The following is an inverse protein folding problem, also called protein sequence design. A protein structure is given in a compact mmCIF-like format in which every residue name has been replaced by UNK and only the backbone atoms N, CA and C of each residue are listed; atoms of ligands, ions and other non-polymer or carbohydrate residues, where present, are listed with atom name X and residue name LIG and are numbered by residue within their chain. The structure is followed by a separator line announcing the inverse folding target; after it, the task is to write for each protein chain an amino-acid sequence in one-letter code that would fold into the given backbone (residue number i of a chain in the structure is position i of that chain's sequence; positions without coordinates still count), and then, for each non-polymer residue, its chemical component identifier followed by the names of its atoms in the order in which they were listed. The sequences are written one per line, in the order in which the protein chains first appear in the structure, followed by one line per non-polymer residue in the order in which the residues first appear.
data_IF_745840491282
#
_entry.id   IF_745840491282
#
_cell.length_a   1.000
_cell.length_b   1.000
_cell.length_c   1.000
_cell.angle_alpha   90.00
_cell.angle_beta   90.00
_cell.angle_gamma   90.00
#
_symmetry.space_group_name_H-M   'P 1'
#
loop_
_entity.id
_entity.type
_entity.pdbx_description
1 polymer ?
#
# COMPACT_ATOMS: atom_id res chain seq x y z
N UNK A 1 22.13 -44.03 -16.85
CA UNK A 1 21.29 -42.48 -16.60
C UNK A 1 20.87 -42.37 -15.54
N UNK A 2 21.88 -41.51 -15.19
CA UNK A 2 21.24 -40.49 -13.92
C UNK A 2 20.07 -39.85 -14.21
N UNK A 3 18.98 -39.73 -13.20
CA UNK A 3 18.18 -38.96 -13.23
C UNK A 3 18.89 -37.50 -12.78
N UNK A 4 18.80 -36.17 -12.59
CA UNK A 4 19.27 -35.68 -12.23
C UNK A 4 18.14 -35.39 -10.84
N UNK A 5 18.78 -35.67 -9.88
CA UNK A 5 17.77 -35.18 -8.58
C UNK A 5 17.33 -33.52 -8.66
N UNK A 6 15.99 -33.34 -8.62
CA UNK A 6 15.39 -32.28 -8.27
C UNK A 6 16.21 -31.50 -7.30
N UNK A 7 16.86 -30.94 -7.03
CA UNK A 7 17.21 -29.77 -6.38
C UNK A 7 16.02 -29.09 -5.72
N UNK A 8 15.18 -29.62 -4.74
CA UNK A 8 14.55 -29.40 -4.40
C UNK A 8 14.83 -27.55 -3.81
N UNK A 9 14.37 -26.84 -4.75
CA UNK A 9 14.03 -25.15 -4.69
C UNK A 9 13.41 -25.08 -3.28
N UNK A 10 14.25 -24.44 -2.85
CA UNK A 10 13.58 -23.80 -1.21
C UNK A 10 11.92 -23.21 -1.77
N UNK A 11 11.11 -23.77 -1.09
CA UNK A 11 9.99 -22.94 -1.70
C UNK A 11 9.91 -21.21 -1.11
N UNK A 12 9.76 -20.82 -2.04
CA UNK A 12 9.56 -18.90 -2.06
C UNK A 12 8.33 -18.22 -2.64
N UNK A 13 7.69 -17.44 -1.85
CA UNK A 13 6.62 -17.05 -2.61
C UNK A 13 7.05 -15.42 -2.73
N UNK A 14 6.83 -14.16 -3.61
CA UNK A 14 7.48 -13.20 -3.53
C UNK A 14 5.84 -12.43 -4.01
N UNK A 15 5.72 -11.43 -3.95
CA UNK A 15 4.74 -10.58 -4.01
C UNK A 15 5.57 -9.35 -3.77
N UNK A 16 4.71 -8.37 -5.14
CA UNK A 16 5.50 -7.12 -5.25
C UNK A 16 4.49 -6.04 -5.57
N UNK A 17 4.59 -5.17 -4.62
CA UNK A 17 3.65 -3.61 -5.28
C UNK A 17 4.40 -2.15 -5.97
N UNK A 18 4.06 -1.86 -7.00
CA UNK A 18 4.63 -0.99 -7.79
C UNK A 18 4.16 0.35 -7.18
N UNK A 19 4.52 1.29 -7.75
CA UNK A 19 4.24 2.69 -6.95
C UNK A 19 2.29 2.84 -7.71
N UNK A 20 2.12 2.63 -9.28
CA UNK A 20 0.89 2.46 -9.69
C UNK A 20 0.11 1.86 -8.99
N UNK A 21 0.13 1.08 -7.97
CA UNK A 21 -1.41 0.11 -7.26
C UNK A 21 -1.07 -1.50 -8.12
N UNK A 22 -0.18 -2.30 -8.95
CA UNK A 22 -0.06 -3.04 -9.59
C UNK A 22 0.76 -4.20 -8.69
N UNK A 23 -0.20 -5.13 -8.62
CA UNK A 23 0.61 -6.40 -7.64
C UNK A 23 0.60 -7.59 -8.49
N UNK A 24 2.13 -7.76 -8.60
CA UNK A 24 2.48 -9.14 -9.01
C UNK A 24 2.74 -10.56 -8.12
N UNK A 25 2.14 -11.67 -8.20
CA UNK A 25 2.42 -12.56 -7.06
C UNK A 25 2.86 -13.52 -7.80
N UNK A 26 4.30 -14.27 -7.25
CA UNK A 26 4.64 -15.55 -7.60
C UNK A 26 4.61 -16.64 -6.60
N UNK A 27 4.73 -17.75 -6.99
CA UNK A 27 5.08 -18.78 -6.13
C UNK A 27 4.51 -19.82 -6.20
N UNK A 28 4.92 -21.03 -5.00
CA UNK A 28 3.99 -22.20 -5.50
C UNK A 28 2.79 -21.98 -4.34
N UNK A 29 1.80 -22.44 -4.67
CA UNK A 29 0.42 -23.08 -4.08
C UNK A 29 0.21 -24.77 -4.04
N UNK A 30 -0.33 -24.89 -2.76
CA UNK A 30 -0.36 -26.73 -2.58
C UNK A 30 -2.07 -27.05 -3.60
N UNK A 31 -2.63 -26.24 -3.87
CA UNK A 31 -4.05 -26.45 -4.32
C UNK A 31 -4.28 -25.74 -5.43
N UNK A 32 -5.58 -25.99 -6.43
CA UNK A 32 -6.48 -24.91 -6.83
C UNK A 32 -7.69 -24.57 -5.94
N UNK A 33 -7.54 -25.03 -5.17
CA UNK A 33 -8.21 -24.53 -3.84
C UNK A 33 -7.49 -23.68 -3.12
N UNK A 34 -6.46 -23.62 -2.86
CA UNK A 34 -5.13 -22.67 -2.34
C UNK A 34 -5.00 -21.24 -2.93
N UNK A 35 -4.65 -21.51 -4.36
CA UNK A 35 -4.42 -20.85 -5.70
C UNK A 35 -6.08 -19.45 -5.56
N UNK A 36 -7.14 -20.12 -5.67
CA UNK A 36 -8.24 -19.62 -5.71
C UNK A 36 -8.38 -18.33 -4.37
N UNK A 37 -8.25 -18.75 -3.15
CA UNK A 37 -8.00 -18.03 -1.71
C UNK A 37 -7.36 -17.13 -2.41
N UNK A 38 -6.23 -17.64 -2.23
CA UNK A 38 -4.98 -16.77 -2.31
C UNK A 38 -5.26 -14.99 -3.56
N UNK A 39 -5.85 -15.76 -4.98
CA UNK A 39 -6.27 -14.61 -5.40
C UNK A 39 -7.50 -13.81 -5.19
N UNK A 40 -8.70 -14.46 -5.19
CA UNK A 40 -9.91 -13.82 -3.87
C UNK A 40 -9.46 -12.56 -3.23
N UNK A 41 -8.46 -12.92 -1.57
CA UNK A 41 -7.74 -11.91 -1.03
C UNK A 41 -7.13 -11.13 -1.30
N UNK A 42 -6.14 -11.34 -2.68
CA UNK A 42 -5.22 -10.13 -3.40
C UNK A 42 -6.17 -9.51 -3.91
N UNK A 43 -7.63 -9.86 -4.42
CA UNK A 43 -8.48 -8.79 -5.03
C UNK A 43 -8.93 -8.30 -4.60
N UNK A 44 -9.96 -8.66 -3.27
CA UNK A 44 -10.14 -7.93 -2.15
C UNK A 44 -9.51 -6.57 -1.34
N UNK A 45 -7.54 -6.84 -1.77
CA UNK A 45 -6.79 -5.90 -0.74
C UNK A 45 -6.00 -4.99 -2.10
N UNK A 46 -6.06 -5.53 -2.92
CA UNK A 46 -5.66 -4.33 -3.72
C UNK A 46 -6.39 -3.96 -5.39
N UNK A 47 -7.52 -4.69 -5.42
CA UNK A 47 -8.23 -4.76 -6.19
C UNK A 47 -8.04 -5.23 -7.09
N UNK A 48 -9.23 -5.89 -7.95
CA UNK A 48 -9.06 -6.91 -9.16
C UNK A 48 -8.41 -6.96 -10.68
N UNK A 49 -8.12 -5.70 -11.03
CA UNK A 49 -7.74 -4.72 -12.28
C UNK A 49 -6.36 -5.32 -11.98
N UNK A 50 -5.68 -4.78 -11.44
CA UNK A 50 -4.37 -4.63 -11.07
C UNK A 50 -3.37 -5.92 -10.11
N UNK A 51 -4.11 -6.60 -10.11
CA UNK A 51 -3.32 -8.12 -9.35
C UNK A 51 -3.37 -9.11 -10.46
N UNK A 52 -1.93 -9.62 -10.62
CA UNK A 52 -1.43 -10.50 -11.35
C UNK A 52 -0.71 -11.52 -10.79
N UNK A 53 -1.54 -13.15 -10.80
CA UNK A 53 -1.27 -14.75 -10.41
C UNK A 53 -0.07 -15.16 -11.60
N UNK A 54 1.43 -15.43 -10.95
CA UNK A 54 1.87 -16.30 -11.80
C UNK A 54 2.55 -17.87 -10.59
N UNK A 55 0.99 -18.45 -10.01
CA UNK A 55 1.53 -19.76 -9.32
C UNK A 55 1.77 -20.29 -9.91
N UNK A 56 2.46 -22.05 -9.25
CA UNK A 56 2.57 -23.14 -9.14
C UNK A 56 2.02 -24.03 -8.91
N UNK A 57 1.55 -25.03 -8.83
CA UNK A 57 0.95 -26.19 -8.21
C UNK A 57 2.73 -26.54 -7.89
N UNK A 58 2.42 -26.91 -5.91
CA UNK A 58 3.53 -27.77 -5.49
C UNK A 58 3.13 -28.56 -4.14
N UNK A 59 3.29 -29.92 -4.43
CA UNK A 59 3.05 -31.01 -3.49
C UNK A 59 4.03 -30.59 -2.07
N UNK A 60 3.91 -30.92 -0.82
CA UNK A 60 4.91 -30.73 0.22
C UNK A 60 5.12 -29.17 0.76
N UNK A 61 4.31 -28.62 0.64
CA UNK A 61 4.94 -26.98 0.71
C UNK A 61 4.77 -26.81 2.65
N UNK A 62 5.63 -26.29 3.24
CA UNK A 62 5.77 -25.93 4.76
C UNK A 62 4.20 -25.62 5.40
N UNK A 63 4.48 -26.48 6.62
CA UNK A 63 2.96 -26.05 7.24
C UNK A 63 2.74 -24.77 7.76
N UNK A 64 1.44 -23.98 7.34
CA UNK A 64 1.15 -22.69 7.39
C UNK A 64 1.40 -22.50 6.22
N UNK A 65 2.09 -22.62 5.31
CA UNK A 65 2.68 -21.42 4.36
C UNK A 65 1.34 -20.66 3.69
N UNK A 66 0.29 -21.03 3.51
CA UNK A 66 -1.08 -20.15 2.70
C UNK A 66 -1.18 -18.80 3.67
N UNK A 67 -1.30 -19.47 5.02
CA UNK A 67 -1.38 -18.49 6.21
C UNK A 67 -0.39 -16.74 6.25
N UNK A 68 0.90 -17.64 6.11
CA UNK A 68 2.19 -16.99 5.77
C UNK A 68 1.93 -15.60 4.25
N UNK A 69 1.50 -16.09 3.64
CA UNK A 69 1.34 -16.04 1.84
C UNK A 69 0.18 -14.92 2.09
N UNK A 70 -0.78 -15.55 3.14
CA UNK A 70 -2.09 -14.14 3.05
C UNK A 70 -1.53 -12.86 4.10
N UNK A 71 -0.70 -13.58 5.19
CA UNK A 71 -0.47 -12.30 5.86
C UNK A 71 0.62 -11.34 5.66
N UNK A 72 1.09 -12.29 4.61
CA UNK A 72 2.44 -10.91 3.88
C UNK A 72 1.72 -10.15 2.97
N UNK A 73 0.79 -10.75 2.14
CA UNK A 73 -0.31 -9.76 1.18
C UNK A 73 -0.73 -8.60 1.96
N UNK A 74 -1.64 -8.97 2.97
CA UNK A 74 -2.39 -7.73 4.06
C UNK A 74 -1.15 -7.20 4.66
N UNK A 75 0.21 -7.22 5.08
CA UNK A 75 1.34 -6.49 5.73
C UNK A 75 1.75 -5.58 4.23
N UNK A 76 2.25 -6.18 2.77
CA UNK A 76 2.03 -5.62 1.52
C UNK A 76 1.34 -4.21 1.23
N UNK A 77 0.17 -4.69 1.76
CA UNK A 77 -1.29 -4.00 1.37
C UNK A 77 -1.11 -2.49 2.42
N UNK A 78 -0.26 -2.33 3.37
CA UNK A 78 0.35 -0.88 4.38
C UNK A 78 0.99 0.24 3.50
N UNK A 79 2.00 -0.74 2.60
CA UNK A 79 2.62 0.48 1.65
C UNK A 79 2.12 1.02 0.57
N UNK A 80 3.15 1.87 0.16
CA UNK A 80 2.66 2.52 -1.43
C UNK A 80 3.16 1.71 -2.49
N UNK A 81 4.86 1.02 -2.00
CA UNK A 81 4.99 0.62 -2.97
C UNK A 81 6.05 -0.89 -2.29
N UNK A 82 6.76 -1.82 -3.03
CA UNK A 82 7.46 -3.37 -1.57
C UNK A 82 7.42 -3.94 -2.80
N UNK A 83 7.83 -4.99 -1.95
CA UNK A 83 8.05 -6.58 -2.31
C UNK A 83 7.86 -6.99 -0.70
N UNK A 84 7.07 -8.23 -0.73
CA UNK A 84 6.84 -9.26 -0.01
C UNK A 84 7.43 -10.89 -0.25
N UNK A 85 8.80 -11.05 0.70
CA UNK A 85 9.14 -12.57 0.27
C UNK A 85 8.35 -13.68 1.64
N UNK A 86 8.15 -14.23 1.10
CA UNK A 86 7.82 -15.45 2.32
C UNK A 86 8.67 -16.79 1.84
N UNK A 87 9.51 -17.00 2.85
CA UNK A 87 10.41 -18.31 2.75
C UNK A 87 9.64 -19.65 3.91
N UNK A 88 10.50 -20.98 4.26
CA UNK A 88 10.30 -21.55 4.85
C UNK A 88 9.34 -21.43 6.27
N UNK A 89 10.60 -20.32 6.94
CA UNK A 89 10.68 -20.35 8.16
C UNK A 89 10.56 -18.45 8.24
N UNK A 90 10.30 -17.38 7.60
CA UNK A 90 10.49 -16.26 7.87
C UNK A 90 9.56 -15.74 6.85
N UNK A 91 9.19 -14.42 6.75
CA UNK A 91 8.81 -13.22 5.35
C UNK A 91 9.55 -12.02 6.17
N UNK A 92 10.15 -11.23 4.78
CA UNK A 92 10.61 -10.61 4.56
C UNK A 92 10.08 -9.33 3.63
N UNK A 93 9.61 -8.08 4.50
CA UNK A 93 9.07 -7.01 3.68
C UNK A 93 10.00 -5.46 3.67
N UNK A 94 9.89 -5.32 2.24
CA UNK A 94 10.77 -4.53 1.94
C UNK A 94 9.37 -2.70 1.35
N UNK A 95 9.53 -1.56 1.51
CA UNK A 95 9.08 -0.96 1.13
C UNK A 95 9.00 0.66 1.24
N UNK A 96 8.25 1.75 0.43
CA UNK A 96 7.83 2.92 0.73
C UNK A 96 6.49 3.00 1.11
N UNK A 97 6.32 4.08 2.05
CA UNK A 97 4.99 4.40 2.48
C UNK A 97 4.81 5.63 2.79
N UNK A 98 3.85 6.14 2.73
CA UNK A 98 3.81 7.63 3.48
C UNK A 98 3.00 7.53 4.88
N UNK A 99 2.84 6.11 5.33
CA UNK A 99 1.97 6.45 6.86
C UNK A 99 2.99 6.48 7.61
N UNK A 100 3.47 6.68 8.96
CA UNK A 100 4.15 6.93 9.96
C UNK A 100 4.42 5.46 10.64
N UNK A 101 2.95 4.81 10.93
CA UNK A 101 2.42 3.69 11.32
C UNK A 101 2.61 2.16 10.83
N UNK A 102 2.92 2.43 9.44
CA UNK A 102 3.04 1.03 8.59
C UNK A 102 4.14 -0.27 8.86
N UNK A 103 5.14 0.44 9.37
CA UNK A 103 5.69 -0.57 10.11
C UNK A 103 5.48 -1.26 11.11
N UNK A 104 4.72 -0.42 12.50
CA UNK A 104 4.26 -0.82 13.10
C UNK A 104 2.82 -1.89 13.56
N UNK A 105 1.90 -1.39 12.30
CA UNK A 105 0.78 -2.02 11.62
C UNK A 105 0.96 -3.44 10.97
N UNK A 106 2.13 -3.31 9.91
CA UNK A 106 2.54 -4.60 9.43
C UNK A 106 2.91 -5.61 10.62
N UNK A 107 3.94 -5.14 11.52
CA UNK A 107 4.13 -5.93 12.58
C UNK A 107 3.23 -6.87 13.64
N UNK A 108 2.18 -5.92 13.68
CA UNK A 108 0.86 -6.07 14.35
C UNK A 108 -0.03 -7.10 13.68
N UNK A 109 0.35 -7.03 12.23
CA UNK A 109 -0.84 -7.81 11.63
C UNK A 109 0.00 -9.55 11.26
N UNK A 110 1.22 -9.50 11.49
CA UNK A 110 2.08 -10.38 11.27
C UNK A 110 1.63 -11.45 12.57
N UNK A 111 1.84 -10.49 13.59
CA UNK A 111 1.93 -11.30 14.98
C UNK A 111 0.63 -11.97 15.22
N UNK A 112 -0.52 -11.35 14.77
CA UNK A 112 -1.66 -11.76 15.36
C UNK A 112 -2.16 -12.25 14.33
N UNK A 113 -1.78 -13.17 13.32
CA UNK A 113 -1.88 -14.05 12.28
C UNK A 113 -1.18 -15.42 12.51
N UNK A 114 -0.29 -15.14 12.65
CA UNK A 114 1.23 -16.01 12.65
C UNK A 114 1.43 -16.49 13.98
N UNK A 115 1.38 -15.91 15.20
CA UNK A 115 1.72 -16.02 16.55
C UNK A 115 3.26 -15.32 16.90
N UNK A 116 3.62 -15.27 17.84
CA UNK A 116 4.69 -14.57 18.60
C UNK A 116 6.11 -15.30 18.28
N UNK A 117 6.03 -16.79 17.66
CA UNK A 117 7.10 -17.98 16.90
C UNK A 117 7.54 -17.38 16.10
N UNK A 118 6.87 -16.67 14.86
CA UNK A 118 7.30 -16.27 13.62
C UNK A 118 8.41 -15.21 13.14
N UNK A 119 9.12 -15.75 12.28
CA UNK A 119 10.76 -14.64 12.13
C UNK A 119 9.95 -14.20 10.75
N UNK A 120 10.25 -12.55 11.48
CA UNK A 120 9.95 -11.54 10.11
C UNK A 120 10.64 -10.32 10.20
N UNK A 121 10.99 -9.98 8.84
CA UNK A 121 12.30 -8.34 8.61
C UNK A 121 11.14 -7.69 8.23
N UNK A 122 11.18 -6.38 8.64
CA UNK A 122 11.01 -5.07 7.76
C UNK A 122 11.85 -4.23 7.88
N UNK A 123 11.91 -3.50 6.55
CA UNK A 123 12.75 -2.73 5.93
C UNK A 123 11.98 -1.55 5.36
N UNK A 124 10.81 -0.97 6.41
CA UNK A 124 9.54 0.35 5.87
C UNK A 124 10.65 1.45 5.92
N UNK A 125 10.20 2.32 4.99
CA UNK A 125 11.03 3.37 4.73
C UNK A 125 9.68 4.45 4.95
N UNK A 126 9.57 5.67 5.73
CA UNK A 126 8.66 6.33 5.13
C UNK A 126 8.87 7.38 4.18
N UNK A 127 7.91 7.86 3.53
CA UNK A 127 8.66 9.06 2.50
C UNK A 127 7.49 10.10 2.73
N UNK A 128 7.73 10.94 3.40
CA UNK A 128 6.76 12.63 3.77
C UNK A 128 5.74 12.64 2.51
N UNK A 129 6.93 12.64 1.02
CA UNK A 129 6.22 12.93 -0.26
C UNK A 129 4.94 12.11 -0.57
N UNK A 130 4.70 10.91 0.11
CA UNK A 130 3.69 9.72 0.10
C UNK A 130 2.86 10.16 1.04
N UNK A 131 2.80 10.85 2.06
CA UNK A 131 2.16 11.24 2.96
C UNK A 131 0.83 11.92 2.66
N UNK A 132 -0.54 11.79 2.68
CA UNK A 132 -1.47 12.57 2.29
C UNK A 132 -1.90 13.98 3.15
N UNK A 133 -1.02 13.44 4.44
CA UNK A 133 -1.89 14.58 5.78
C UNK A 133 -0.45 15.63 5.39
N UNK A 134 0.99 15.06 5.19
CA UNK A 134 1.94 15.86 4.92
C UNK A 134 1.63 17.00 3.82
N UNK A 135 0.95 16.84 2.68
CA UNK A 135 0.58 17.85 1.56
C UNK A 135 -0.25 18.53 2.77
N UNK A 136 -1.45 18.72 3.64
CA UNK A 136 -2.40 19.41 4.08
C UNK A 136 -1.60 20.48 4.82
N UNK A 137 -2.00 21.62 4.32
CA UNK A 137 -1.49 22.65 5.25
C UNK A 137 -2.24 22.46 6.07
N UNK A 138 -1.19 23.10 7.43
CA UNK A 138 -1.58 23.37 8.40
C UNK A 138 -2.46 24.78 8.57
N UNK A 139 -3.30 24.93 9.56
CA UNK A 139 -4.26 25.68 9.82
C UNK A 139 -3.34 27.11 9.56
N UNK A 140 -2.57 27.19 10.44
CA UNK A 140 -1.72 28.63 10.32
C UNK A 140 -1.00 28.79 8.56
N UNK A 141 -0.55 28.00 8.11
CA UNK A 141 -0.56 28.04 6.48
C UNK A 141 -1.57 28.35 5.59
N UNK A 142 -2.71 27.66 5.74
CA UNK A 142 -4.12 27.74 5.16
C UNK A 142 -4.33 29.15 5.47
N UNK A 143 -3.92 29.59 6.61
CA UNK A 143 -4.52 31.33 6.73
C UNK A 143 -4.10 31.88 6.20
N UNK A 144 -2.59 31.69 6.26
CA UNK A 144 -1.86 32.96 5.63
C UNK A 144 -1.86 33.00 4.00
N UNK A 145 -2.05 31.38 3.66
CA UNK A 145 -2.29 31.56 2.07
C UNK A 145 -3.61 32.56 1.82
N UNK A 146 -4.86 32.01 2.38
CA UNK A 146 -6.36 32.93 2.39
C UNK A 146 -5.86 34.16 2.35
N UNK A 147 -5.14 34.83 3.12
CA UNK A 147 -4.43 35.92 3.74
C UNK A 147 -4.48 36.95 2.42
N UNK A 148 -2.70 36.48 1.98
CA UNK A 148 -2.17 36.60 0.83
C UNK A 148 -3.34 36.83 -0.01
N UNK A 149 -4.03 35.86 -0.72
CA UNK A 149 -4.73 35.77 -1.61
C UNK A 149 -5.91 37.12 -1.69
N UNK A 150 -6.28 37.19 -0.50
CA UNK A 150 -6.97 38.07 -0.04
C UNK A 150 -6.45 39.76 -0.48
N UNK A 151 -5.40 39.48 0.25
CA UNK A 151 -4.97 40.97 0.40
C UNK A 151 -4.49 41.42 -1.34
N UNK A 152 -4.08 40.95 -2.74
CA UNK A 152 -3.69 41.22 -3.63
C UNK A 152 -5.13 41.36 -4.63
N UNK A 153 -6.34 40.77 -3.90
CA UNK A 153 -7.87 41.21 -4.82
C UNK A 153 -8.69 41.54 -3.75
N UNK A 154 -8.60 42.87 -3.63
CA UNK A 154 -9.97 42.81 -2.43
C UNK A 154 -11.18 42.73 -2.73
N UNK A 155 -11.97 42.07 -2.24
CA UNK A 155 -13.92 41.23 -2.50
C UNK A 155 -14.15 42.59 -2.66
N UNK A 156 -14.96 43.13 -3.31
CA UNK A 156 -16.10 43.77 -3.66
C UNK A 156 -16.88 43.75 -4.29
N UNK A 157 -18.48 43.86 -3.40
CA UNK A 157 -19.23 43.99 -3.81
C UNK A 157 -20.38 45.41 -4.90
N UNK A 158 -21.14 44.44 -5.48
CA UNK A 158 -21.71 45.56 -6.68
C UNK A 158 -22.28 46.70 -5.98
N UNK A 159 -22.66 48.09 -6.35
CA UNK A 159 -22.81 48.98 -5.45
C UNK A 159 -24.62 48.59 -5.26
N UNK A 160 -24.73 49.10 -3.53
CA UNK A 160 -26.39 48.48 -3.21
C UNK A 160 -26.85 46.82 -3.63
N UNK A 161 -25.89 46.13 -3.76
CA UNK A 161 -26.36 44.63 -3.89
C UNK A 161 -25.30 43.68 -2.75
N UNK A 162 -25.62 42.39 -2.63
CA UNK A 162 -25.25 41.34 -2.31
C UNK A 162 -24.14 40.57 -2.99
N UNK A 163 -24.33 40.84 -3.98
CA UNK A 163 -23.66 40.61 -5.51
C UNK A 163 -22.17 40.47 -5.46
N UNK A 164 -21.43 39.77 -5.20
CA UNK A 164 -19.91 40.24 -5.54
C UNK A 164 -19.82 40.58 -7.04
N UNK A 165 -18.31 41.46 -7.37
CA UNK A 165 -17.84 41.96 -8.70
C UNK A 165 -17.39 40.62 -9.45
N UNK A 166 -17.55 40.66 -10.56
CA UNK A 166 -16.73 39.84 -11.76
C UNK A 166 -15.09 39.21 -11.09
N UNK A 167 -14.47 40.01 -10.46
CA UNK A 167 -12.88 40.19 -10.37
C UNK A 167 -13.09 39.58 -8.71
N UNK A 168 -14.00 39.98 -7.83
CA UNK A 168 -14.05 39.21 -6.38
C UNK A 168 -14.96 37.38 -6.64
N UNK A 169 -15.64 37.46 -7.59
CA UNK A 169 -15.82 35.90 -7.68
C UNK A 169 -14.65 34.90 -8.11
N UNK A 170 -13.58 35.63 -8.91
CA UNK A 170 -12.91 35.04 -9.16
C UNK A 170 -11.31 34.63 -8.27
N UNK A 171 -11.74 35.93 -7.96
CA UNK A 171 -10.50 35.59 -5.98
C UNK A 171 -11.23 34.81 -5.13
N UNK A 172 -12.49 34.33 -4.80
CA UNK A 172 -13.17 33.66 -3.91
C UNK A 172 -13.22 32.40 -4.62
N UNK A 173 -13.03 31.73 -5.81
CA UNK A 173 -13.21 30.82 -6.06
C UNK A 173 -11.46 30.20 -6.13
N UNK A 174 -10.73 30.67 -6.05
CA UNK A 174 -9.03 30.70 -6.01
C UNK A 174 -9.05 30.16 -4.60
N UNK A 175 -9.96 30.61 -3.51
CA UNK A 175 -9.81 30.44 -2.22
C UNK A 175 -10.44 29.12 -1.90
N UNK A 176 -11.43 28.48 -2.50
CA UNK A 176 -12.14 27.24 -2.67
C UNK A 176 -11.57 26.10 -3.44
N UNK A 177 -10.25 26.28 -3.83
CA UNK A 177 -10.05 25.14 -5.05
C UNK A 177 -8.85 24.97 -3.54
#
# INVERSE_FOLDING_TARGET
PETPEDDAAIPEMVATLSPEGQVQIRGPVISPRAQRTLQTFAYAVFGSEDVYLSTKLQDNLPEGWMVRSLASLAGLSKLNSGIATVSPNAIDITGLTGRRSAKTDIAQILIDRLGDGTEFELEVTYLEELDPLARMLNGAECVAEITDLASQNKIKFEPGSATLDDDSRDTVQAIAE
#
